data_IF_871516881874
#
_entry.id   IF_871516881874
#
_cell.length_a   1.000
_cell.length_b   1.000
_cell.length_c   1.000
_cell.angle_alpha   90.00
_cell.angle_beta   90.00
_cell.angle_gamma   90.00
#
_symmetry.space_group_name_H-M   'P 1'
#
loop_
_entity.id
_entity.type
_entity.pdbx_description
1 polymer ?
#
# COMPACT_ATOMS: atom_id res chain seq x y z
N UNK A 1 13.15 -0.35 4.01
CA UNK A 1 13.70 -1.95 4.42
C UNK A 1 13.55 -1.84 5.81
N UNK A 2 12.19 -2.96 6.04
CA UNK A 2 11.86 -3.07 7.81
C UNK A 2 12.88 -3.63 8.41
N UNK A 3 13.28 -2.44 9.64
CA UNK A 3 14.64 -2.78 10.23
C UNK A 3 14.11 -3.92 11.60
N UNK A 4 12.85 -4.11 11.89
CA UNK A 4 12.49 -4.72 13.12
C UNK A 4 10.99 -4.98 13.03
N UNK A 5 10.35 -6.56 13.36
CA UNK A 5 9.22 -7.19 12.98
C UNK A 5 8.72 -7.52 14.41
N UNK A 6 7.79 -7.51 15.04
CA UNK A 6 7.62 -8.23 16.58
C UNK A 6 6.09 -8.36 16.19
N UNK A 7 5.85 -9.35 16.34
CA UNK A 7 4.28 -9.98 16.56
C UNK A 7 3.97 -10.70 18.10
N UNK A 8 2.44 -9.91 18.31
CA UNK A 8 2.27 -10.12 19.66
C UNK A 8 1.20 -11.26 18.90
N UNK A 9 1.31 -12.23 19.27
CA UNK A 9 0.01 -13.41 19.10
C UNK A 9 -1.11 -13.30 20.20
N UNK A 10 -1.01 -13.09 21.02
CA UNK A 10 -2.28 -12.48 22.21
C UNK A 10 -3.32 -11.88 21.71
N UNK A 11 -2.52 -10.58 21.05
CA UNK A 11 -3.54 -9.41 20.75
C UNK A 11 -3.07 -9.33 18.90
N UNK A 12 -2.95 -10.62 18.44
CA UNK A 12 -3.26 -10.76 16.66
C UNK A 12 -2.64 -9.28 16.02
N UNK A 13 -1.39 -8.88 16.89
CA UNK A 13 -1.09 -7.52 15.73
C UNK A 13 0.43 -7.51 15.57
N UNK A 14 1.36 -7.09 14.72
CA UNK A 14 2.51 -6.97 14.20
C UNK A 14 3.04 -5.58 13.91
N UNK A 15 4.13 -5.40 14.78
CA UNK A 15 4.68 -4.13 14.92
C UNK A 15 6.21 -4.14 13.67
N UNK A 16 6.00 -2.83 12.99
CA UNK A 16 6.94 -2.98 11.82
C UNK A 16 7.69 -1.70 12.05
N UNK A 17 9.00 -1.63 12.80
CA UNK A 17 10.18 -0.56 12.79
C UNK A 17 10.30 -0.54 10.94
N UNK A 18 10.25 0.92 10.63
CA UNK A 18 11.22 1.54 9.13
C UNK A 18 11.65 2.69 9.27
N UNK A 19 12.34 3.38 8.84
CA UNK A 19 12.50 4.68 8.71
C UNK A 19 11.87 5.26 7.80
N UNK A 20 11.36 6.73 8.09
CA UNK A 20 10.75 7.65 6.94
C UNK A 20 10.93 7.00 5.77
N UNK A 21 11.75 7.13 5.66
CA UNK A 21 12.78 7.19 3.77
C UNK A 21 12.34 5.79 3.62
N UNK A 22 12.17 4.65 3.88
CA UNK A 22 11.86 3.50 3.54
C UNK A 22 10.08 3.48 3.64
N UNK A 23 9.19 4.60 4.27
CA UNK A 23 8.07 4.21 4.09
C UNK A 23 7.46 5.28 3.40
N UNK A 24 8.37 6.39 2.77
CA UNK A 24 7.88 6.91 1.48
C UNK A 24 8.47 6.28 0.23
N UNK A 25 9.28 5.08 0.24
CA UNK A 25 9.17 4.58 -0.97
C UNK A 25 8.56 3.69 -1.00
N UNK A 26 7.74 3.19 -0.40
CA UNK A 26 6.78 2.64 -0.32
C UNK A 26 5.34 2.94 -0.79
N UNK A 27 5.25 4.19 -0.56
CA UNK A 27 4.21 4.81 -0.67
C UNK A 27 4.02 5.17 -2.09
N UNK A 28 5.79 5.41 -3.06
CA UNK A 28 5.99 5.90 -4.22
C UNK A 28 5.58 4.29 -4.68
N UNK A 29 6.10 3.29 -3.99
CA UNK A 29 5.58 1.82 -5.20
C UNK A 29 4.37 1.74 -4.86
N UNK A 30 3.91 1.78 -4.12
CA UNK A 30 1.94 1.53 -4.41
C UNK A 30 1.65 2.45 -5.57
N UNK A 31 2.01 3.74 -5.57
CA UNK A 31 1.43 4.90 -6.35
C UNK A 31 1.63 4.08 -8.19
N UNK A 32 3.18 3.75 -8.24
CA UNK A 32 3.31 3.16 -9.41
C UNK A 32 2.30 1.79 -9.36
N UNK A 33 2.20 0.90 -8.60
CA UNK A 33 1.06 -0.48 -8.49
C UNK A 33 -0.39 0.37 -8.97
N UNK A 34 -0.68 1.32 -8.55
CA UNK A 34 -1.93 2.08 -8.90
C UNK A 34 -1.90 2.61 -10.29
N UNK A 35 -0.74 3.16 -10.54
CA UNK A 35 -1.24 3.53 -12.21
C UNK A 35 -0.72 2.23 -13.22
N UNK A 36 0.08 1.43 -12.29
CA UNK A 36 -0.08 -0.20 -13.62
C UNK A 36 -1.52 -0.34 -13.63
N UNK A 37 -1.91 -0.78 -12.85
CA UNK A 37 -3.35 -1.44 -12.60
C UNK A 37 -4.47 -0.62 -13.13
N UNK A 38 -4.19 0.72 -13.50
CA UNK A 38 -5.18 1.09 -14.23
C UNK A 38 -4.82 1.19 -15.37
N UNK A 39 -3.64 1.12 -16.24
CA UNK A 39 -2.94 0.99 -17.30
C UNK A 39 -3.77 -0.46 -17.76
N UNK A 40 -3.99 -1.44 -16.73
CA UNK A 40 -4.42 -2.68 -17.17
C UNK A 40 -6.24 -2.74 -17.81
N UNK A 41 -6.63 -2.25 -16.43
CA UNK A 41 -7.46 -1.98 -16.34
C UNK A 41 -8.60 -1.07 -18.39
N UNK A 42 -8.02 0.05 -18.90
CA UNK A 42 -8.27 0.28 -19.71
C UNK A 42 -7.55 -0.57 -20.82
N UNK A 43 -6.72 -0.85 -20.86
CA UNK A 43 -6.14 -2.24 -21.90
C UNK A 43 -7.20 -3.19 -22.41
N UNK A 44 -8.03 -3.65 -21.11
CA UNK A 44 -8.74 -4.82 -21.38
C UNK A 44 -10.27 -4.69 -20.65
N UNK A 45 -10.97 -4.14 -21.77
CA UNK A 45 -12.10 -3.34 -21.87
C UNK A 45 -13.62 -4.93 -22.58
N UNK A 46 -14.23 -5.18 -21.61
CA UNK A 46 -14.88 -4.84 -20.34
C UNK A 46 -13.74 -5.49 -19.46
N UNK A 47 -13.34 -4.31 -18.77
CA UNK A 47 -12.91 -4.61 -17.24
C UNK A 47 -13.25 -5.80 -16.34
N UNK A 48 -12.74 -6.52 -15.76
CA UNK A 48 -12.85 -7.64 -15.04
C UNK A 48 -12.69 -7.02 -13.26
N UNK A 49 -13.88 -7.39 -12.84
CA UNK A 49 -13.98 -7.05 -11.60
C UNK A 49 -12.71 -7.15 -10.55
N UNK A 50 -12.68 -8.39 -10.53
CA UNK A 50 -11.16 -8.43 -9.71
C UNK A 50 -9.85 -7.80 -9.98
N UNK A 51 -9.84 -7.00 -11.27
CA UNK A 51 -8.67 -5.73 -11.15
C UNK A 51 -9.41 -4.59 -10.69
N UNK A 52 -10.82 -4.20 -10.92
CA UNK A 52 -11.06 -3.04 -10.10
C UNK A 52 -10.84 -2.94 -8.71
N UNK A 53 -10.90 -4.44 -7.95
CA UNK A 53 -11.42 -4.53 -6.51
C UNK A 53 -9.69 -4.07 -6.10
N UNK A 54 -8.82 -4.48 -7.10
CA UNK A 54 -7.32 -4.76 -7.01
C UNK A 54 -6.66 -2.92 -6.67
N UNK A 55 -8.03 -2.58 -7.78
CA UNK A 55 -7.16 -1.04 -8.00
C UNK A 55 -7.92 0.04 -6.50
N UNK A 56 -8.70 -0.90 -6.21
CA UNK A 56 -9.42 0.27 -4.97
C UNK A 56 -8.40 -0.53 -3.92
N UNK A 57 -8.34 -1.09 -3.75
CA UNK A 57 -7.11 -1.81 -2.50
C UNK A 57 -6.09 -1.75 -2.58
N UNK A 58 -5.15 -0.70 -3.32
CA UNK A 58 -4.21 -0.22 -3.47
C UNK A 58 -4.48 1.52 -3.17
N UNK A 59 -5.68 1.90 -3.47
CA UNK A 59 -5.93 3.10 -3.50
C UNK A 59 -6.19 3.54 -1.95
N UNK A 60 -6.77 2.65 -1.25
CA UNK A 60 -7.30 2.47 -0.22
C UNK A 60 -5.77 2.60 0.79
N UNK A 61 -4.94 1.37 0.49
CA UNK A 61 -3.58 1.35 1.28
C UNK A 61 -2.68 2.55 1.00
N UNK A 62 -2.75 2.74 -0.21
CA UNK A 62 -2.34 4.43 -0.13
C UNK A 62 -2.21 5.58 0.70
N UNK A 63 -3.47 5.50 1.02
CA UNK A 63 -4.12 6.91 1.63
C UNK A 63 -4.04 6.53 3.07
N UNK A 64 -3.92 4.95 3.29
CA UNK A 64 -3.42 4.59 4.84
C UNK A 64 -2.40 5.31 5.14
N UNK A 65 -1.26 4.68 4.25
CA UNK A 65 0.02 5.08 4.62
C UNK A 65 0.32 6.21 4.68
N UNK A 66 -0.32 7.41 3.70
CA UNK A 66 -0.33 8.42 3.90
C UNK A 66 -0.96 9.38 5.64
N UNK A 67 -1.89 8.86 5.56
CA UNK A 67 -2.20 8.73 6.75
C UNK A 67 -0.96 8.74 8.53
N UNK A 68 -0.94 7.73 7.70
CA UNK A 68 0.87 6.96 8.84
C UNK A 68 2.42 8.13 8.67
N UNK A 69 2.03 8.63 7.50
CA UNK A 69 3.07 9.50 6.64
C UNK A 69 3.25 10.71 7.43
N UNK A 70 2.22 11.21 7.60
CA UNK A 70 1.66 12.66 7.86
C UNK A 70 1.72 13.27 9.26
N UNK A 71 1.17 11.97 9.72
CA UNK A 71 1.18 11.97 11.73
C UNK A 71 2.97 11.45 12.14
N UNK A 72 3.85 11.62 11.48
CA UNK A 72 5.49 11.45 11.45
C UNK A 72 5.76 12.73 11.14
N UNK A 73 5.23 13.87 10.41
CA UNK A 73 6.08 14.74 10.05
C UNK A 73 5.22 16.13 10.45
#
# INVERSE_FOLDING_TARGET
MIRKLQADKANKTVTLEMSENDLSNIIESIDKMVDRQQRILLENIPADDELRLNLDTYKGLKEDLRKIWEALV
#
